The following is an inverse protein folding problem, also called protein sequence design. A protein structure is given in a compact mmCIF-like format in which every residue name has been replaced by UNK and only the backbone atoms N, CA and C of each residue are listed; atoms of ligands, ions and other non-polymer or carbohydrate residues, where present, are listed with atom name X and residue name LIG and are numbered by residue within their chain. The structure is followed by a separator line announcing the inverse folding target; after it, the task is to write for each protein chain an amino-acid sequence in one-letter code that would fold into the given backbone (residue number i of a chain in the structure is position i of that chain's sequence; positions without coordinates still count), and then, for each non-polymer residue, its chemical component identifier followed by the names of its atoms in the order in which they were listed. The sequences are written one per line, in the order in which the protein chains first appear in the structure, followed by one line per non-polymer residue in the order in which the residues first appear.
data_IF_223420851243
#
_entry.id   IF_223420851243
#
_cell.length_a   1.000
_cell.length_b   1.000
_cell.length_c   1.000
_cell.angle_alpha   90.00
_cell.angle_beta   90.00
_cell.angle_gamma   90.00
#
_symmetry.space_group_name_H-M   'P 1'
#
loop_
_entity.id
_entity.type
_entity.pdbx_description
1 polymer ?
#
# COMPACT_ATOMS: atom_id res chain seq x y z
N UNK A 1 -2.39 -12.08 3.00
CA UNK A 1 -1.02 -11.11 3.28
C UNK A 1 0.01 -11.34 2.54
N UNK A 2 0.36 -13.45 2.52
CA UNK A 2 1.55 -13.55 2.12
C UNK A 2 1.96 -12.78 0.41
N UNK A 3 0.47 -13.65 -0.09
CA UNK A 3 0.55 -13.08 -1.70
C UNK A 3 1.03 -11.65 -2.32
N UNK A 4 0.48 -10.83 -0.91
CA UNK A 4 0.63 -9.26 -1.48
C UNK A 4 1.82 -9.06 -0.88
N UNK A 5 2.85 -9.32 -0.30
CA UNK A 5 4.08 -9.21 0.21
C UNK A 5 5.13 -10.05 -1.21
N UNK A 6 4.48 -11.18 -1.87
CA UNK A 6 5.27 -11.52 -2.85
C UNK A 6 5.45 -10.58 -3.87
N UNK A 7 3.89 -9.98 -4.32
CA UNK A 7 3.76 -9.04 -5.20
C UNK A 7 4.56 -7.87 -5.45
N UNK A 8 4.66 -7.33 -3.52
CA UNK A 8 5.46 -5.90 -3.35
C UNK A 8 6.95 -6.01 -3.65
N UNK A 9 7.31 -7.64 -3.37
CA UNK A 9 8.93 -7.88 -3.05
C UNK A 9 9.22 -7.91 -4.74
N UNK A 10 8.61 -8.49 -5.39
CA UNK A 10 8.94 -8.33 -7.52
C UNK A 10 8.62 -7.30 -7.99
N UNK A 11 7.34 -6.12 -7.32
CA UNK A 11 7.26 -5.23 -7.79
C UNK A 11 8.83 -4.19 -7.70
N UNK A 12 9.16 -4.59 -6.44
CA UNK A 12 10.40 -3.98 -5.77
C UNK A 12 11.76 -4.19 -7.26
N UNK A 13 11.40 -5.79 -6.85
CA UNK A 13 12.89 -6.17 -7.89
C UNK A 13 12.77 -6.00 -9.33
N UNK A 14 11.39 -5.63 -9.69
CA UNK A 14 11.12 -5.34 -11.30
C UNK A 14 11.59 -3.88 -11.61
N UNK A 15 11.10 -2.82 -10.62
CA UNK A 15 11.36 -1.49 -11.33
C UNK A 15 12.80 -1.13 -9.96
N UNK A 16 13.69 -1.15 -10.89
CA UNK A 16 14.96 -0.25 -10.18
C UNK A 16 15.10 0.97 -10.49
N UNK A 17 15.08 1.36 -11.80
CA UNK A 17 15.09 2.63 -12.45
C UNK A 17 13.54 3.13 -12.77
N UNK A 18 12.56 3.39 -11.75
CA UNK A 18 11.32 3.93 -12.33
C UNK A 18 11.28 5.20 -12.34
N UNK A 19 10.31 6.09 -13.18
CA UNK A 19 10.40 7.26 -13.64
C UNK A 19 9.55 7.89 -12.16
N UNK A 20 9.50 9.22 -11.96
CA UNK A 20 9.06 9.66 -10.41
C UNK A 20 7.27 9.00 -10.17
N UNK A 21 6.06 8.73 -11.24
CA UNK A 21 5.14 8.83 -11.25
C UNK A 21 5.51 6.78 -10.89
N UNK A 22 5.96 6.00 -10.89
CA UNK A 22 6.50 4.73 -11.18
C UNK A 22 6.26 4.74 -9.31
N UNK A 23 7.90 5.65 -9.05
CA UNK A 23 8.49 5.65 -8.13
C UNK A 23 6.84 6.08 -6.71
N UNK A 24 6.32 6.79 -7.08
CA UNK A 24 5.15 7.38 -6.17
C UNK A 24 4.34 5.94 -5.89
N UNK A 25 3.91 6.08 -7.18
CA UNK A 25 3.08 4.43 -6.90
C UNK A 25 3.55 3.52 -6.62
N UNK A 26 4.84 3.01 -6.39
CA UNK A 26 5.69 1.57 -6.08
C UNK A 26 5.39 2.23 -4.28
N UNK A 27 6.14 3.92 -3.98
CA UNK A 27 6.27 3.73 -2.47
C UNK A 27 4.57 4.01 -1.75
N UNK A 28 3.72 4.23 -2.58
CA UNK A 28 2.27 4.09 -2.34
C UNK A 28 1.73 3.03 -1.94
N UNK A 29 1.90 1.65 -2.77
CA UNK A 29 1.75 0.57 -2.85
C UNK A 29 2.38 -0.21 -1.44
N UNK A 30 3.78 -0.13 -1.32
CA UNK A 30 4.28 -0.58 -0.32
C UNK A 30 3.67 -0.06 1.23
N UNK A 31 3.19 1.38 1.06
CA UNK A 31 2.49 2.30 2.48
C UNK A 31 1.04 1.49 2.57
N UNK A 32 0.22 0.99 1.27
CA UNK A 32 -0.65 0.29 1.76
C UNK A 32 -0.61 -0.96 2.22
N UNK A 33 0.28 -1.73 1.94
CA UNK A 33 0.81 -3.08 2.16
C UNK A 33 1.36 -3.23 3.78
N UNK A 34 1.80 -2.10 3.97
CA UNK A 34 2.25 -1.85 5.77
C UNK A 34 0.99 -1.64 6.43
N UNK A 35 0.24 -0.59 6.13
CA UNK A 35 -0.69 -0.08 6.59
C UNK A 35 -2.25 -1.75 6.63
N UNK A 36 -2.25 -2.26 5.98
CA UNK A 36 -2.93 -4.15 6.16
C UNK A 36 -2.10 -4.86 7.16
N UNK A 37 -0.69 -5.03 7.17
CA UNK A 37 -0.04 -5.61 8.13
C UNK A 37 -0.06 -5.33 9.42
N UNK A 38 0.03 -3.95 9.39
CA UNK A 38 0.48 -3.12 10.73
C UNK A 38 -1.42 -3.31 11.64
N UNK A 39 -1.28 -4.49 12.08
CA UNK A 39 -2.93 -5.02 13.01
C UNK A 39 -3.27 -4.61 14.29
N UNK A 40 -2.36 -2.88 15.08
CA UNK A 40 -2.66 -2.38 16.13
C UNK A 40 -3.34 -1.52 15.75
N UNK A 41 -4.72 -1.32 14.62
CA UNK A 41 -6.00 -0.42 15.05
C UNK A 41 -7.18 -0.71 16.02
N UNK A 42 -7.14 -1.93 16.29
CA UNK A 42 -7.32 -2.80 17.99
C UNK A 42 -7.08 -2.53 18.83
N UNK A 43 -5.82 -2.22 18.86
CA UNK A 43 -4.99 -1.90 20.35
C UNK A 43 -5.25 -0.58 20.59
N UNK A 44 -5.78 0.05 19.52
CA UNK A 44 -5.47 1.65 19.84
C UNK A 44 -6.97 2.62 19.98
N UNK A 45 -8.04 1.67 19.54
CA UNK A 45 -9.65 1.85 19.96
C UNK A 45 -10.19 0.65 20.80
N UNK A 46 -10.05 0.82 22.10
CA UNK A 46 -10.61 0.00 23.31
C UNK A 46 -11.58 0.54 23.84
N UNK A 47 -12.79 -0.80 22.55
CA UNK A 47 -14.35 -0.98 23.26
C UNK A 47 -14.70 -2.37 22.32
N UNK A 48 -15.59 -3.01 22.35
CA UNK A 48 -16.34 -4.49 21.54
C UNK A 48 -17.04 -3.71 20.33
N UNK A 49 -16.59 -3.18 19.51
CA UNK A 49 -17.23 -2.52 18.28
C UNK A 49 -16.11 -2.58 17.19
N UNK A 50 -15.19 -3.11 17.36
CA UNK A 50 -13.64 -2.79 16.38
C UNK A 50 -13.34 -3.82 15.92
N UNK A 51 -13.58 -5.43 15.85
CA UNK A 51 -13.54 -6.31 14.69
C UNK A 51 -13.85 -6.03 13.46
N UNK A 52 -15.10 -5.43 13.20
CA UNK A 52 -15.66 -4.87 11.71
C UNK A 52 -14.64 -3.62 11.10
N UNK A 53 -14.51 -3.00 11.97
CA UNK A 53 -13.83 -1.50 11.61
C UNK A 53 -12.57 -2.51 11.23
N UNK A 54 -11.53 -3.18 11.98
CA UNK A 54 -10.50 -3.62 11.74
C UNK A 54 -9.91 -4.46 10.64
N UNK A 55 -11.54 -5.10 10.17
CA UNK A 55 -11.84 -6.14 8.83
C UNK A 55 -12.06 -5.51 7.91
N UNK A 56 -12.44 -4.33 7.97
CA UNK A 56 -12.84 -3.49 6.82
C UNK A 56 -11.77 -2.01 6.73
N UNK A 57 -10.74 -1.69 7.38
CA UNK A 57 -9.99 -1.18 7.29
C UNK A 57 -8.72 -1.71 6.44
N UNK A 58 -8.47 -3.24 6.85
CA UNK A 58 -7.41 -4.16 6.32
C UNK A 58 -7.93 -4.21 4.79
N UNK A 59 -9.25 -4.73 4.91
CA UNK A 59 -9.75 -4.81 3.17
C UNK A 59 -9.54 -3.59 2.24
N UNK A 60 -9.98 -2.27 2.74
CA UNK A 60 -9.20 -1.25 2.56
C UNK A 60 -8.07 -0.72 1.79
N UNK A 61 -7.30 -1.26 2.28
CA UNK A 61 -5.64 -1.19 2.25
C UNK A 61 -5.57 -2.03 1.07
N UNK A 62 -5.63 -3.52 1.54
CA UNK A 62 -5.34 -4.45 0.17
C UNK A 62 -6.06 -4.17 -1.09
N UNK A 63 -7.55 -3.44 -1.11
CA UNK A 63 -7.91 -2.87 -2.43
C UNK A 63 -7.33 -2.09 -3.15
N UNK A 64 -6.41 -0.99 -2.19
CA UNK A 64 -5.88 -0.05 -2.80
C UNK A 64 -4.98 -0.64 -3.04
N UNK A 65 -3.92 -1.10 -2.58
CA UNK A 65 -2.55 -1.57 -3.02
C UNK A 65 -2.31 -2.50 -4.28
N UNK A 66 -3.72 -3.86 -4.00
CA UNK A 66 -3.99 -4.55 -5.42
C UNK A 66 -4.66 -3.55 -7.03
N UNK A 67 -5.46 -2.26 -6.47
CA UNK A 67 -5.65 -1.22 -7.43
C UNK A 67 -4.35 -0.60 -8.59
N UNK A 68 -3.05 -0.32 -7.13
CA UNK A 68 -1.76 0.02 -7.38
C UNK A 68 -0.77 -0.90 -8.07
N UNK A 69 -0.83 -1.90 -7.87
CA UNK A 69 -0.23 -2.61 -8.67
C UNK A 69 -0.92 -3.40 -9.78
N UNK A 70 -2.14 -3.43 -10.28
CA UNK A 70 -2.37 -3.41 -11.43
C UNK A 70 -2.29 -2.41 -12.27
N UNK A 71 -2.28 -0.73 -11.81
CA UNK A 71 -2.19 0.04 -12.81
C UNK A 71 -0.81 0.53 -13.11
N UNK A 72 0.53 0.02 -11.93
CA UNK A 72 1.77 0.01 -12.10
C UNK A 72 2.01 -0.95 -13.16
N UNK A 73 1.68 -2.04 -12.92
CA UNK A 73 1.58 -3.24 -14.01
C UNK A 73 1.63 -3.20 -15.47
N UNK A 74 0.34 -2.61 -15.64
CA UNK A 74 -0.27 -2.00 -16.79
C UNK A 74 0.26 -0.46 -17.78
N UNK A 75 1.02 -0.01 -16.98
CA UNK A 75 1.72 1.38 -17.03
C UNK A 75 0.71 2.39 -17.45
N UNK A 76 -0.35 2.31 -16.47
CA UNK A 76 -1.72 3.19 -16.59
C UNK A 76 -1.97 3.30 -15.12
N UNK A 77 -0.89 4.15 -14.41
CA UNK A 77 -1.39 4.84 -13.26
C UNK A 77 -2.07 5.98 -13.62
N UNK A 78 -2.96 5.85 -13.08
CA UNK A 78 -4.14 6.85 -12.40
C UNK A 78 -3.86 7.66 -11.34
N UNK A 79 -3.40 8.80 -12.15
CA UNK A 79 -3.14 9.90 -10.98
C UNK A 79 -3.61 10.65 -10.25
N UNK A 80 -4.84 11.16 -10.36
CA UNK A 80 -6.18 11.50 -9.36
C UNK A 80 -6.03 10.45 -8.29
N UNK A 81 -6.48 8.96 -8.75
CA UNK A 81 -6.62 7.91 -7.56
C UNK A 81 -5.53 7.86 -6.68
N UNK A 82 -3.98 8.39 -7.67
CA UNK A 82 -2.82 8.21 -6.64
C UNK A 82 -2.57 9.23 -5.54
N UNK A 83 -3.24 10.72 -5.76
CA UNK A 83 -2.88 11.80 -5.39
C UNK A 83 -4.40 11.43 -4.21
N UNK A 84 -5.01 11.20 -4.06
CA UNK A 84 -6.29 11.01 -3.35
C UNK A 84 -5.84 10.23 -2.24
N UNK A 85 -5.24 8.93 -2.36
CA UNK A 85 -5.24 8.26 -1.76
C UNK A 85 -3.61 8.75 -0.96
N UNK A 86 -2.29 9.25 -1.35
CA UNK A 86 -1.22 10.07 -1.01
C UNK A 86 -1.94 10.71 0.59
N UNK A 87 -2.83 11.50 0.01
CA UNK A 87 -3.58 12.49 0.71
C UNK A 87 -4.63 12.28 1.93
N UNK A 88 -4.72 10.77 2.18
CA UNK A 88 -5.52 10.03 2.91
C UNK A 88 -4.88 9.85 3.77
N UNK A 89 -3.49 9.22 3.64
CA UNK A 89 -2.87 7.99 4.46
C UNK A 89 -1.23 8.98 4.70
N UNK A 90 -1.24 10.08 5.39
CA UNK A 90 0.28 10.98 5.42
C UNK A 90 0.43 10.30 6.99
N UNK A 91 0.69 9.02 7.08
CA UNK A 91 1.07 8.80 8.97
C UNK A 91 2.40 8.04 8.69
N UNK A 92 2.78 7.66 7.27
CA UNK A 92 4.57 7.05 6.86
C UNK A 92 4.88 8.20 5.93
N UNK A 93 5.42 9.39 5.60
CA UNK A 93 5.66 10.23 4.39
C UNK A 93 7.04 9.80 4.07
N UNK A 94 7.90 8.97 3.97
CA UNK A 94 8.95 8.61 3.75
C UNK A 94 9.33 7.14 3.22
N UNK A 95 8.07 6.17 2.93
CA UNK A 95 8.55 5.27 2.48
C UNK A 95 9.12 5.15 1.53
N UNK A 96 10.06 4.21 1.15
CA UNK A 96 10.93 4.22 0.31
C UNK A 96 10.08 2.29 -0.26
N UNK A 97 9.88 1.98 -1.46
CA UNK A 97 8.92 0.61 -1.54
C UNK A 97 10.67 -0.29 -1.64
N UNK A 98 12.27 0.73 -1.73
CA UNK A 98 13.12 -0.50 -1.93
C UNK A 98 13.51 -1.37 -0.26
N UNK A 99 12.74 -0.88 0.36
CA UNK A 99 12.81 -2.20 1.08
C UNK A 99 12.42 -3.37 1.45
N UNK A 100 11.31 -3.52 0.62
CA UNK A 100 11.15 -4.82 -0.15
C UNK A 100 12.08 -5.48 -1.39
N UNK A 101 13.51 -5.02 -1.42
CA UNK A 101 14.25 -5.25 -2.56
C UNK A 101 15.53 -6.26 -1.83
N UNK A 102 14.76 -7.78 -2.07
CA UNK A 102 15.23 -8.98 -1.77
C UNK A 102 16.31 -9.50 -2.95
#
# INVERSE_FOLDING_TARGET
MHKCEEIMIRLANTYKTPNDLQSRALNQAAKELMLAEASDWPFIIKNNTTVEYAVKRINTHLDRFTKLYENISKNSIDIKFLREIESLDNIFPNINYKIYET
#
